data_IF_095228962745
#
_entry.id   IF_095228962745
#
_cell.length_a   1.000
_cell.length_b   1.000
_cell.length_c   1.000
_cell.angle_alpha   90.00
_cell.angle_beta   90.00
_cell.angle_gamma   90.00
#
_symmetry.space_group_name_H-M   'P 1'
#
loop_
_entity.id
_entity.type
_entity.pdbx_description
1 polymer ?
#
# COMPACT_ATOMS: atom_id res chain seq x y z
N UNK A 1 12.74 -17.21 26.32
CA UNK A 1 13.17 -16.45 25.44
C UNK A 1 13.73 -15.01 26.42
N UNK A 2 14.61 -14.56 25.87
CA UNK A 2 15.43 -13.64 26.43
C UNK A 2 14.86 -11.78 25.73
N UNK A 3 13.70 -11.40 26.17
CA UNK A 3 13.23 -10.79 26.01
C UNK A 3 13.48 -9.36 25.51
N UNK A 4 14.66 -8.83 25.61
CA UNK A 4 16.23 -8.28 25.26
C UNK A 4 16.07 -8.02 23.55
N UNK A 5 16.40 -9.74 23.59
CA UNK A 5 16.87 -10.00 21.83
C UNK A 5 15.44 -10.25 21.11
N UNK A 6 14.33 -9.99 21.91
CA UNK A 6 13.23 -9.65 20.78
C UNK A 6 13.23 -8.41 20.63
N UNK A 7 13.60 -7.47 21.50
CA UNK A 7 13.24 -6.44 21.77
C UNK A 7 13.98 -5.69 20.56
N UNK A 8 15.33 -6.06 20.67
CA UNK A 8 16.32 -5.32 20.06
C UNK A 8 15.81 -5.97 18.34
N UNK A 9 15.78 -6.95 18.34
CA UNK A 9 15.10 -7.87 16.65
C UNK A 9 14.17 -6.83 15.97
N UNK A 10 12.92 -6.70 16.88
CA UNK A 10 11.70 -6.11 16.66
C UNK A 10 11.94 -4.56 16.47
N UNK A 11 12.80 -3.74 16.89
CA UNK A 11 13.41 -2.70 17.09
C UNK A 11 14.37 -2.60 15.79
N UNK A 12 15.07 -3.41 15.33
CA UNK A 12 16.17 -3.05 14.03
C UNK A 12 14.96 -2.57 12.80
N UNK A 13 14.39 -3.43 12.61
CA UNK A 13 13.67 -2.85 10.85
C UNK A 13 12.68 -1.41 11.15
N UNK A 14 12.85 -1.15 12.36
CA UNK A 14 12.10 0.39 13.14
C UNK A 14 13.20 1.28 12.67
N UNK A 15 14.13 1.18 13.52
CA UNK A 15 15.25 1.66 13.35
C UNK A 15 15.73 2.38 12.16
N UNK A 16 15.85 0.99 11.26
CA UNK A 16 15.89 1.26 9.49
C UNK A 16 15.16 2.62 8.87
N UNK A 17 14.07 2.31 9.38
CA UNK A 17 13.02 3.24 8.52
C UNK A 17 12.65 4.45 9.43
N UNK A 18 13.14 4.65 10.27
CA UNK A 18 13.34 5.95 11.17
C UNK A 18 14.81 6.99 10.77
N UNK A 19 15.91 5.79 10.55
CA UNK A 19 17.07 6.54 10.13
C UNK A 19 16.87 6.65 8.30
N UNK A 20 16.53 6.36 7.87
CA UNK A 20 16.09 6.84 6.39
C UNK A 20 14.82 7.56 6.35
N UNK A 21 14.11 7.61 6.60
CA UNK A 21 13.31 8.87 7.27
C UNK A 21 13.40 10.21 7.41
N UNK A 22 14.29 10.17 8.75
CA UNK A 22 15.31 11.27 8.87
C UNK A 22 16.62 11.75 7.91
N UNK A 23 17.10 11.02 7.21
CA UNK A 23 17.98 10.79 6.19
C UNK A 23 17.05 12.09 5.23
N UNK A 24 15.85 11.33 4.84
CA UNK A 24 14.89 12.32 3.67
C UNK A 24 14.73 13.96 4.22
N UNK A 25 14.32 13.56 5.62
CA UNK A 25 13.78 15.24 6.68
C UNK A 25 15.15 15.49 6.36
N UNK A 26 16.28 14.95 6.38
CA UNK A 26 17.61 16.32 6.51
C UNK A 26 18.10 16.55 5.10
N UNK A 27 17.51 15.75 3.33
CA UNK A 27 17.88 16.23 2.55
C UNK A 27 16.92 17.16 1.48
N UNK A 28 15.59 17.39 2.54
CA UNK A 28 14.66 18.21 2.26
C UNK A 28 14.65 19.51 2.94
N UNK A 29 15.78 19.95 4.03
CA UNK A 29 16.05 21.36 4.79
C UNK A 29 16.04 22.07 3.71
N UNK A 30 16.71 23.19 4.14
CA UNK A 30 16.38 24.42 3.57
C UNK A 30 17.93 24.73 2.74
N UNK A 31 18.79 24.51 3.84
CA UNK A 31 20.05 24.46 3.77
C UNK A 31 20.60 23.42 2.36
N UNK A 32 19.82 22.17 2.54
CA UNK A 32 20.52 21.14 1.49
C UNK A 32 19.71 21.40 -0.10
N UNK A 33 18.37 21.56 0.23
CA UNK A 33 17.45 21.65 -0.76
C UNK A 33 17.14 20.66 -2.03
N UNK A 34 17.44 19.67 -1.80
CA UNK A 34 18.04 18.44 -2.72
C UNK A 34 16.54 17.75 -2.76
N UNK A 35 15.75 17.35 -1.97
CA UNK A 35 14.21 17.18 -2.32
C UNK A 35 13.29 18.22 -1.88
N UNK A 36 13.38 19.13 -2.71
CA UNK A 36 12.39 20.16 -2.85
C UNK A 36 11.21 19.81 -3.29
N UNK A 37 10.19 20.40 -2.96
CA UNK A 37 8.36 19.85 -3.41
C UNK A 37 8.36 19.71 -5.27
N UNK A 38 9.25 20.03 -6.29
CA UNK A 38 9.17 20.09 -7.12
C UNK A 38 10.20 18.59 -7.20
N UNK A 39 10.69 18.46 -7.00
CA UNK A 39 11.82 16.96 -6.89
C UNK A 39 11.15 15.67 -6.17
N UNK A 40 10.43 16.49 -5.37
CA UNK A 40 9.51 15.28 -4.75
C UNK A 40 8.45 14.45 -5.66
N UNK A 41 7.49 15.54 -6.60
CA UNK A 41 6.83 15.11 -6.91
C UNK A 41 7.52 14.15 -8.44
N UNK A 42 8.36 14.82 -8.77
CA UNK A 42 8.97 13.88 -9.91
C UNK A 42 9.56 12.38 -9.35
N UNK A 43 9.90 12.04 -8.00
CA UNK A 43 10.22 11.39 -7.04
C UNK A 43 9.36 10.49 -6.92
N UNK A 44 8.22 10.50 -6.65
CA UNK A 44 6.67 9.79 -6.31
C UNK A 44 6.81 9.25 -7.35
N UNK A 45 6.70 10.16 -8.92
CA UNK A 45 6.48 9.61 -10.25
C UNK A 45 7.07 8.36 -10.59
N UNK A 46 8.60 8.39 -10.11
CA UNK A 46 9.37 7.68 -10.52
C UNK A 46 9.36 6.10 -9.35
N UNK A 47 8.89 6.50 -8.45
CA UNK A 47 8.08 5.58 -7.25
C UNK A 47 6.98 4.55 -7.76
N UNK A 48 5.95 5.34 -8.50
CA UNK A 48 4.78 4.61 -8.88
C UNK A 48 4.81 4.53 -9.95
N UNK A 49 5.67 4.60 -11.51
CA UNK A 49 5.29 4.40 -12.45
C UNK A 49 6.59 3.03 -12.96
N UNK A 50 7.75 3.22 -11.94
CA UNK A 50 9.02 2.29 -12.30
C UNK A 50 9.53 1.35 -11.44
N UNK A 51 9.44 2.33 -10.20
CA UNK A 51 9.86 1.27 -8.67
C UNK A 51 9.04 0.42 -8.37
N UNK A 52 7.74 0.95 -8.47
CA UNK A 52 6.93 -0.05 -7.59
C UNK A 52 6.16 -1.55 -8.54
N UNK A 53 5.75 -1.33 -10.03
CA UNK A 53 5.60 -2.10 -10.64
C UNK A 53 7.15 -3.10 -10.66
N UNK A 54 8.00 -2.77 -10.84
CA UNK A 54 9.32 -3.43 -10.39
C UNK A 54 9.34 -4.17 -9.38
N UNK A 55 9.43 -3.91 -8.73
CA UNK A 55 9.30 -4.62 -7.13
C UNK A 55 7.72 -5.42 -7.40
N UNK A 56 7.03 -5.11 -7.32
CA UNK A 56 5.76 -6.56 -7.32
C UNK A 56 6.02 -7.32 -8.52
N UNK A 57 6.28 -7.06 -9.19
CA UNK A 57 6.83 -8.19 -10.20
C UNK A 57 7.74 -8.87 -9.84
N UNK A 58 9.10 -8.68 -10.06
CA UNK A 58 9.98 -9.75 -8.88
C UNK A 58 10.17 -10.27 -7.88
N UNK A 59 9.14 -9.61 -7.15
CA UNK A 59 8.55 -10.24 -6.03
C UNK A 59 8.08 -11.46 -5.73
N UNK A 60 7.11 -11.25 -7.08
CA UNK A 60 5.93 -12.50 -7.24
C UNK A 60 6.26 -13.19 -8.25
N UNK A 61 7.03 -13.22 -9.12
CA UNK A 61 7.37 -13.88 -10.25
C UNK A 61 9.05 -14.94 -9.70
N UNK A 62 9.51 -14.23 -8.25
CA UNK A 62 10.49 -15.29 -7.47
C UNK A 62 9.86 -16.15 -6.99
N UNK A 63 8.70 -15.20 -5.59
CA UNK A 63 8.15 -16.16 -4.67
C UNK A 63 6.96 -16.95 -4.84
N UNK A 64 6.06 -16.83 -6.05
CA UNK A 64 4.70 -17.67 -6.11
C UNK A 64 5.08 -18.51 -6.96
N UNK A 65 5.06 -20.45 -6.68
CA UNK A 65 4.85 -20.99 -7.55
C UNK A 65 3.02 -21.60 -7.02
N UNK A 66 2.41 -22.03 -8.17
CA UNK A 66 1.93 -23.10 -7.77
C UNK A 66 0.83 -23.86 -6.92
N UNK A 67 2.46 -24.98 -6.75
CA UNK A 67 2.60 -25.63 -5.16
C UNK A 67 2.42 -24.87 -4.16
N UNK A 68 2.86 -23.96 -4.22
CA UNK A 68 3.29 -22.75 -3.01
C UNK A 68 1.75 -22.40 -2.59
N UNK A 69 1.11 -21.82 -3.84
CA UNK A 69 -0.14 -20.87 -3.36
C UNK A 69 -1.38 -21.86 -2.74
N UNK A 70 -0.88 -23.10 -3.26
CA UNK A 70 -2.18 -24.01 -2.98
C UNK A 70 -1.51 -24.42 -1.12
N UNK A 71 -0.21 -24.83 -0.55
CA UNK A 71 -0.27 -25.00 0.62
C UNK A 71 -0.38 -23.24 1.56
N UNK A 72 -0.66 -22.48 1.25
CA UNK A 72 -0.68 -21.24 1.84
C UNK A 72 -1.99 -20.39 1.27
N UNK A 73 -2.86 -21.30 0.91
CA UNK A 73 -4.36 -20.64 0.17
C UNK A 73 -4.72 -19.77 1.34
N UNK A 74 -4.40 -19.87 2.51
CA UNK A 74 -5.15 -18.95 3.57
C UNK A 74 -4.94 -17.60 4.02
N UNK A 75 -3.44 -17.36 3.29
CA UNK A 75 -2.60 -15.94 3.58
C UNK A 75 -2.69 -15.05 2.56
N UNK A 76 -3.45 -15.05 1.74
CA UNK A 76 -4.19 -14.39 0.74
C UNK A 76 -5.48 -14.13 1.62
N UNK A 77 -6.26 -14.76 2.00
CA UNK A 77 -7.54 -14.38 2.89
C UNK A 77 -7.23 -13.62 4.36
N UNK A 78 -6.32 -14.04 4.59
CA UNK A 78 -5.81 -13.50 6.17
C UNK A 78 -5.58 -12.00 5.81
N UNK A 79 -4.62 -11.88 4.56
CA UNK A 79 -4.75 -10.43 4.08
C UNK A 79 -5.97 -9.99 4.33
N UNK A 80 -6.68 -10.00 2.84
CA UNK A 80 -7.82 -9.60 2.67
C UNK A 80 -9.06 -9.21 4.11
N UNK A 81 -8.75 -10.20 5.21
CA UNK A 81 -9.38 -9.87 6.56
C UNK A 81 -8.57 -8.93 7.35
N UNK A 82 -7.12 -8.34 6.99
CA UNK A 82 -6.91 -7.65 7.95
C UNK A 82 -7.23 -5.98 6.94
N UNK A 83 -7.40 -6.17 5.54
CA UNK A 83 -7.92 -4.74 5.25
C UNK A 83 -9.68 -4.61 5.07
N UNK A 84 -10.16 -5.53 5.30
CA UNK A 84 -12.15 -5.60 5.53
C UNK A 84 -11.63 -4.92 6.94
N UNK A 85 -11.66 -5.65 7.72
CA UNK A 85 -11.73 -5.47 9.46
C UNK A 85 -10.93 -3.79 9.57
N UNK A 86 -9.80 -3.51 8.86
CA UNK A 86 -8.93 -2.39 9.53
C UNK A 86 -10.07 -1.35 8.34
N UNK A 87 -10.33 -1.43 7.55
CA UNK A 87 -11.56 -0.53 6.68
C UNK A 87 -12.48 0.17 7.82
N UNK A 88 -13.10 -1.38 8.23
CA UNK A 88 -14.35 -1.33 9.19
C UNK A 88 -14.28 -0.34 10.65
N UNK A 89 -12.96 -0.99 11.45
CA UNK A 89 -12.16 0.03 12.51
C UNK A 89 -11.81 1.38 12.30
N UNK A 90 -10.89 1.22 10.79
CA UNK A 90 -10.89 2.88 10.55
C UNK A 90 -12.05 3.85 10.07
N UNK A 91 -13.23 3.57 9.87
CA UNK A 91 -14.70 3.79 9.32
C UNK A 91 -14.92 4.41 10.83
N UNK A 92 -15.28 3.41 11.30
CA UNK A 92 -15.48 3.79 13.58
C UNK A 92 -14.57 4.54 13.86
N UNK A 93 -13.26 4.72 13.53
CA UNK A 93 -12.32 5.77 14.58
C UNK A 93 -12.94 7.07 13.97
N UNK A 94 -12.93 6.80 12.90
CA UNK A 94 -13.50 8.19 11.64
C UNK A 94 -14.97 9.02 12.55
N UNK A 95 -16.06 8.06 12.91
CA UNK A 95 -17.00 8.36 13.12
C UNK A 95 -16.53 9.19 15.05
N UNK A 96 -15.74 8.38 15.35
CA UNK A 96 -15.46 8.90 16.67
C UNK A 96 -14.67 10.36 16.95
N UNK A 97 -13.57 10.00 16.03
CA UNK A 97 -12.95 11.46 16.23
C UNK A 97 -13.00 12.72 15.30
N UNK A 98 -14.23 12.35 14.53
CA UNK A 98 -14.80 13.75 13.82
C UNK A 98 -13.40 14.20 12.90
N UNK A 99 -13.07 13.41 11.78
CA UNK A 99 -12.21 13.82 11.17
C UNK A 99 -12.70 14.55 9.90
N UNK A 100 -11.27 15.45 9.66
CA UNK A 100 -11.81 16.48 8.48
C UNK A 100 -12.29 15.45 7.20
N UNK A 101 -13.02 15.59 6.17
CA UNK A 101 -13.43 14.92 5.05
C UNK A 101 -12.21 14.79 4.31
N UNK A 102 -11.51 15.37 4.41
CA UNK A 102 -9.42 15.82 3.35
C UNK A 102 -8.85 14.19 3.93
N UNK A 103 -8.98 13.95 5.27
CA UNK A 103 -8.31 13.17 5.85
C UNK A 103 -8.81 11.48 5.97
N UNK A 104 -10.50 11.79 5.60
CA UNK A 104 -10.84 10.19 5.76
C UNK A 104 -9.99 9.04 4.58
N UNK A 105 -9.59 9.41 3.14
CA UNK A 105 -9.05 8.53 2.68
C UNK A 105 -7.99 8.31 3.47
N UNK A 106 -6.81 8.92 4.12
CA UNK A 106 -5.81 8.73 4.41
C UNK A 106 -5.60 7.67 5.99
N UNK A 107 -7.06 8.09 6.65
CA UNK A 107 -7.85 7.29 7.73
C UNK A 107 -7.55 6.08 7.06
N UNK A 108 -8.63 5.74 6.66
CA UNK A 108 -8.78 4.18 5.84
C UNK A 108 -7.82 3.76 5.45
N UNK A 109 -6.97 4.36 4.66
CA UNK A 109 -5.50 3.57 4.49
C UNK A 109 -4.78 3.01 4.90
N UNK A 110 -4.84 3.85 6.00
CA UNK A 110 -3.77 3.78 7.42
C UNK A 110 -4.04 2.42 8.08
N UNK A 111 -5.26 2.47 8.32
CA UNK A 111 -5.67 1.55 9.15
C UNK A 111 -6.34 0.19 8.45
N UNK A 112 -6.21 -0.15 7.32
CA UNK A 112 -6.60 -1.30 6.23
C UNK A 112 -5.33 -1.76 5.87
N UNK A 113 -4.35 -1.17 5.58
CA UNK A 113 -3.20 -1.64 4.55
C UNK A 113 -1.70 -1.50 5.90
N UNK A 114 -1.11 -2.40 6.26
CA UNK A 114 0.04 -2.92 7.22
C UNK A 114 1.72 -2.59 6.13
N UNK A 115 2.18 -2.04 7.11
CA UNK A 115 3.80 -2.30 6.86
C UNK A 115 4.22 -3.85 6.16
N UNK A 116 3.77 -4.94 5.14
CA UNK A 116 3.87 -6.59 5.33
C UNK A 116 5.10 -6.79 3.93
N UNK A 117 6.11 -5.38 4.40
CA UNK A 117 6.81 -5.88 3.20
C UNK A 117 8.11 -5.48 4.17
N UNK A 118 8.94 -4.29 4.80
CA UNK A 118 10.13 -4.52 5.14
C UNK A 118 10.00 -5.24 6.66
N UNK A 119 8.81 -5.12 7.32
CA UNK A 119 8.60 -5.50 9.07
C UNK A 119 9.29 -7.43 9.01
N UNK A 120 8.33 -7.79 8.04
CA UNK A 120 8.59 -9.51 8.52
C UNK A 120 9.48 -9.53 7.33
N UNK A 121 10.22 -9.50 6.54
CA UNK A 121 11.84 -9.62 6.27
C UNK A 121 12.42 -9.51 7.11
N UNK A 122 11.99 -8.43 8.33
CA UNK A 122 13.50 -8.33 9.01
C UNK A 122 13.52 -9.24 10.19
N UNK A 123 12.06 -9.60 10.83
CA UNK A 123 11.71 -9.72 12.04
C UNK A 123 11.74 -11.06 11.80
N UNK A 124 11.56 -11.72 10.81
CA UNK A 124 11.63 -13.17 10.77
C UNK A 124 12.85 -14.08 11.02
N UNK A 125 13.78 -13.33 9.96
CA UNK A 125 14.95 -14.04 10.54
C UNK A 125 16.11 -13.87 11.65
N UNK A 126 15.45 -12.58 12.14
CA UNK A 126 16.12 -12.46 13.72
C UNK A 126 15.78 -13.69 14.36
N UNK A 127 14.07 -13.94 14.53
CA UNK A 127 12.84 -14.84 15.34
C UNK A 127 13.46 -16.49 14.60
N UNK A 128 14.10 -16.68 13.58
CA UNK A 128 14.84 -17.61 13.28
C UNK A 128 16.18 -18.44 13.87
N UNK A 129 16.95 -16.86 14.17
CA UNK A 129 18.46 -16.71 14.98
C UNK A 129 17.91 -17.23 16.46
N UNK A 130 16.95 -16.72 17.22
CA UNK A 130 16.82 -16.55 18.42
C UNK A 130 16.96 -17.38 19.30
N UNK A 131 17.60 -17.52 20.33
CA UNK A 131 18.55 -19.05 20.82
C UNK A 131 17.39 -19.65 21.56
N UNK A 132 16.41 -20.97 21.26
CA UNK A 132 15.72 -22.02 21.81
C UNK A 132 13.89 -21.33 20.78
N UNK A 133 14.16 -20.91 19.96
CA UNK A 133 13.48 -20.55 18.93
C UNK A 133 12.21 -21.70 18.49
N UNK A 134 10.93 -21.19 18.90
CA UNK A 134 10.07 -23.18 18.01
C UNK A 134 10.20 -23.27 16.77
N UNK A 135 10.48 -23.14 15.91
CA UNK A 135 10.41 -22.54 14.40
C UNK A 135 11.77 -23.61 13.88
N UNK A 136 12.33 -24.47 14.71
CA UNK A 136 12.87 -25.98 14.16
C UNK A 136 14.46 -24.96 13.87
N UNK A 137 15.36 -25.30 12.96
CA UNK A 137 16.32 -25.36 12.55
C UNK A 137 16.50 -23.37 11.63
N UNK A 138 17.69 -23.19 12.24
CA UNK A 138 17.75 -21.82 11.63
C UNK A 138 17.53 -21.59 10.13
N UNK A 139 18.35 -22.83 9.47
CA UNK A 139 18.32 -22.72 7.83
C UNK A 139 17.25 -23.21 7.30
N UNK A 140 15.98 -23.62 7.98
CA UNK A 140 14.57 -24.23 7.48
C UNK A 140 13.59 -23.17 7.90
N UNK A 141 14.03 -22.43 8.81
CA UNK A 141 12.91 -21.46 9.61
C UNK A 141 13.00 -20.05 8.27
N UNK A 142 14.63 -19.87 8.42
CA UNK A 142 14.53 -18.90 7.24
C UNK A 142 14.38 -19.02 5.91
N UNK A 143 14.50 -19.96 5.01
CA UNK A 143 13.58 -20.29 3.92
C UNK A 143 12.34 -20.07 3.50
N UNK A 144 11.82 -20.80 4.73
CA UNK A 144 10.23 -20.88 4.61
C UNK A 144 9.51 -19.75 5.07
N UNK A 145 10.32 -18.80 6.24
CA UNK A 145 9.78 -17.79 6.73
C UNK A 145 10.00 -16.96 5.96
N UNK A 146 11.09 -16.83 5.49
CA UNK A 146 11.31 -15.59 4.03
C UNK A 146 10.56 -15.51 3.13
N UNK A 147 10.02 -17.32 2.27
CA UNK A 147 9.04 -16.93 1.41
C UNK A 147 7.87 -17.12 1.61
N UNK A 148 7.26 -17.15 3.02
CA UNK A 148 5.61 -16.87 3.47
C UNK A 148 5.81 -15.16 3.44
N UNK A 149 6.66 -14.26 3.88
CA UNK A 149 7.06 -13.17 4.66
C UNK A 149 6.94 -12.22 3.04
N UNK A 150 7.43 -12.64 1.83
CA UNK A 150 7.30 -12.64 0.21
C UNK A 150 6.19 -12.56 -0.01
N UNK A 151 5.70 -13.49 -0.18
CA UNK A 151 4.38 -13.59 -0.60
C UNK A 151 3.25 -12.73 0.37
N UNK A 152 3.04 -12.63 1.69
CA UNK A 152 2.56 -11.82 2.25
C UNK A 152 2.90 -10.11 1.82
N UNK A 153 3.99 -9.92 1.26
CA UNK A 153 4.44 -8.83 0.93
C UNK A 153 3.97 -8.05 -0.06
N UNK A 154 3.80 -9.45 -0.87
CA UNK A 154 3.32 -9.42 -2.59
C UNK A 154 1.65 -9.52 -2.55
N UNK A 155 1.02 -9.98 -2.22
CA UNK A 155 -0.12 -10.22 -1.98
C UNK A 155 -0.87 -9.04 -1.20
N UNK A 156 -0.04 -8.11 -0.05
CA UNK A 156 -0.51 -6.93 0.38
C UNK A 156 -0.69 -5.55 -0.43
N UNK A 157 0.51 -5.79 -1.13
CA UNK A 157 0.49 -4.62 -2.54
C UNK A 157 -0.32 -4.68 -3.45
N UNK A 158 -0.55 -6.04 -3.80
CA UNK A 158 -1.98 -6.14 -5.08
C UNK A 158 -3.13 -5.35 -4.54
N UNK A 159 -3.60 -5.65 -2.68
CA UNK A 159 -4.87 -4.81 -2.04
C UNK A 159 -4.30 -3.62 -2.35
N UNK A 160 -3.12 -3.26 -1.83
CA UNK A 160 -2.84 -1.69 -1.67
C UNK A 160 -2.87 -1.05 -2.53
N UNK A 161 -2.46 -1.27 -4.11
CA UNK A 161 -3.09 -0.64 -5.30
C UNK A 161 -4.17 -0.90 -6.06
N UNK A 162 -4.63 -1.69 -5.25
CA UNK A 162 -6.10 -1.92 -6.14
C UNK A 162 -7.55 -1.72 -5.27
N UNK A 163 -7.64 -1.49 -4.22
CA UNK A 163 -8.32 -1.26 -2.89
C UNK A 163 -7.79 0.00 -2.27
N UNK A 164 -6.79 0.24 -1.61
CA UNK A 164 -5.99 1.60 -0.84
C UNK A 164 -6.16 2.91 -1.69
N UNK A 165 -5.37 2.36 -2.73
CA UNK A 165 -5.43 3.44 -4.08
C UNK A 165 -6.84 3.96 -4.55
N UNK A 166 -7.93 3.14 -4.51
CA UNK A 166 -9.08 3.31 -4.89
C UNK A 166 -9.93 4.10 -3.83
N UNK A 167 -9.36 3.76 -2.57
CA UNK A 167 -10.32 4.77 -1.21
C UNK A 167 -9.69 6.33 -1.34
N UNK A 168 -8.17 6.28 -1.45
CA UNK A 168 -7.75 7.59 -1.51
C UNK A 168 -8.25 8.25 -2.31
N UNK A 169 -8.64 7.74 -3.47
CA UNK A 169 -8.38 8.40 -4.98
C UNK A 169 -9.96 8.97 -4.89
N UNK A 170 -11.32 7.94 -4.48
CA UNK A 170 -12.84 8.85 -4.08
C UNK A 170 -12.50 9.19 -3.37
N UNK A 171 -11.79 9.85 -2.39
CA UNK A 171 -12.21 10.62 -1.37
C UNK A 171 -11.23 12.28 -1.55
N UNK A 172 -10.13 11.73 -2.19
CA UNK A 172 -9.30 13.20 -2.76
C UNK A 172 -10.38 13.54 -3.83
N UNK A 173 -10.61 12.98 -5.01
CA UNK A 173 -12.03 13.64 -6.10
C UNK A 173 -13.10 14.40 -5.33
N UNK A 174 -13.09 13.82 -4.33
CA UNK A 174 -14.79 14.15 -3.45
C UNK A 174 -14.63 15.81 -2.67
N UNK A 175 -13.25 15.71 -2.52
CA UNK A 175 -13.37 17.44 -1.65
C UNK A 175 -12.69 17.95 -2.65
N UNK A 176 -12.33 17.93 -4.66
CA UNK A 176 -11.67 18.45 -4.99
C UNK A 176 -12.82 18.85 -6.13
N UNK A 177 -13.97 18.45 -5.78
CA UNK A 177 -15.40 18.41 -6.46
C UNK A 177 -16.19 19.80 -5.13
N UNK A 178 -16.20 19.69 -4.20
CA UNK A 178 -16.55 20.34 -3.28
C UNK A 178 -16.03 21.65 -3.05
N UNK A 179 -15.24 22.21 -3.36
CA UNK A 179 -13.71 23.48 -3.10
C UNK A 179 -14.09 24.08 -4.10
N UNK A 180 -14.84 23.27 -5.57
CA UNK A 180 -15.13 24.39 -6.62
C UNK A 180 -16.34 25.18 -6.89
N UNK A 181 -17.49 25.02 -5.46
CA UNK A 181 -18.61 25.82 -5.33
C UNK A 181 -18.46 27.17 -5.26
N UNK A 182 -16.97 27.81 -4.93
CA UNK A 182 -16.85 29.03 -4.17
C UNK A 182 -15.37 29.65 -5.10
N UNK A 183 -15.42 30.29 -6.06
CA UNK A 183 -14.15 31.18 -7.00
C UNK A 183 -13.77 30.07 -8.25
N UNK A 184 -13.45 31.79 -9.05
CA UNK A 184 -13.58 31.66 -10.37
C UNK A 184 -12.40 30.88 -11.32
N UNK A 185 -12.45 30.15 -12.49
CA UNK A 185 -11.59 29.26 -12.47
C UNK A 185 -10.20 29.61 -12.72
N UNK A 186 -9.55 28.72 -12.33
CA UNK A 186 -8.15 28.22 -13.16
C UNK A 186 -7.96 26.31 -13.22
N UNK A 187 -7.83 26.13 -13.78
CA UNK A 187 -7.94 24.57 -14.04
C UNK A 187 -6.77 23.94 -13.71
N UNK A 188 -6.91 22.47 -13.47
CA UNK A 188 -5.94 21.76 -13.06
C UNK A 188 -4.64 21.33 -14.07
N UNK A 189 -3.67 21.23 -13.62
CA UNK A 189 -2.32 20.56 -14.36
C UNK A 189 -2.73 19.26 -15.49
N UNK A 190 -3.08 20.06 -16.82
CA UNK A 190 -3.04 18.57 -17.61
C UNK A 190 -1.71 17.56 -17.64
N UNK A 191 -1.97 16.30 -17.67
CA UNK A 191 -1.05 15.40 -17.99
C UNK A 191 -1.75 14.35 -18.80
N UNK A 192 -1.07 14.44 -19.92
CA UNK A 192 -1.13 13.31 -20.55
C UNK A 192 -2.73 14.04 -22.02
N UNK A 193 -2.16 14.79 -22.65
CA UNK A 193 -2.32 14.34 -24.55
C UNK A 193 -1.06 14.39 -24.87
N UNK A 194 -0.37 13.72 -26.08
CA UNK A 194 0.45 14.10 -26.76
C UNK A 194 0.70 14.92 -27.44
N UNK A 195 1.46 15.87 -27.62
CA UNK A 195 2.46 16.76 -28.68
C UNK A 195 2.58 15.76 -29.84
N UNK A 196 1.63 15.87 -30.68
CA UNK A 196 2.33 15.15 -32.33
C UNK A 196 1.45 16.35 -32.85
N UNK A 197 3.12 16.83 -34.06
CA UNK A 197 3.33 17.74 -34.68
C UNK A 197 3.13 19.48 -35.30
N UNK A 198 3.63 19.69 -35.51
CA UNK A 198 4.39 20.88 -36.26
C UNK A 198 4.09 22.07 -36.16
N UNK A 199 4.70 22.91 -35.87
CA UNK A 199 5.48 24.53 -36.27
C UNK A 199 4.36 25.14 -37.66
N UNK A 200 4.40 26.33 -37.30
CA UNK A 200 4.35 27.33 -38.28
C UNK A 200 3.76 27.14 -39.75
N UNK A 201 2.92 28.27 -39.89
CA UNK A 201 2.78 29.27 -39.85
C UNK A 201 1.16 29.77 -40.25
N UNK A 202 0.85 30.55 -39.64
CA UNK A 202 0.18 32.05 -40.34
C UNK A 202 0.15 32.77 -41.69
N UNK A 203 -0.81 33.28 -41.49
CA UNK A 203 -2.00 33.55 -41.24
C UNK A 203 -3.09 34.00 -42.40
N UNK A 204 -4.42 34.40 -41.82
CA UNK A 204 -5.80 35.34 -42.33
C UNK A 204 -6.69 35.00 -43.18
N UNK A 205 -7.88 35.77 -42.71
CA UNK A 205 -9.35 36.42 -43.27
C UNK A 205 -10.75 35.52 -43.35
N UNK A 206 -11.41 36.08 -42.46
CA UNK A 206 -12.76 36.47 -42.95
C UNK A 206 -14.16 35.51 -43.27
N UNK A 207 -14.73 35.52 -42.63
CA UNK A 207 -16.31 35.45 -43.19
C UNK A 207 -16.86 34.10 -43.97
N UNK A 208 -17.93 34.09 -43.01
CA UNK A 208 -19.43 34.02 -43.05
C UNK A 208 -20.02 32.56 -43.58
N UNK A 209 -21.40 32.57 -43.08
CA UNK A 209 -22.27 31.51 -43.80
C UNK A 209 -22.25 30.26 -43.64
N UNK A 210 -23.34 29.42 -43.05
CA UNK A 210 -24.72 29.88 -42.96
C UNK A 210 -25.60 27.87 -42.32
N UNK A 211 -26.17 28.40 -41.48
CA UNK A 211 -27.46 27.22 -41.24
C UNK A 211 -26.90 25.83 -41.72
N UNK A 212 -27.51 24.93 -40.90
CA UNK A 212 -28.91 24.23 -41.50
C UNK A 212 -28.98 23.36 -39.96
N UNK A 213 -30.54 23.33 -38.94
CA UNK A 213 -31.80 23.05 -39.17
C UNK A 213 -31.81 21.68 -38.35
N UNK A 214 -31.94 21.73 -37.16
CA UNK A 214 -33.71 20.89 -36.21
C UNK A 214 -33.49 19.51 -36.98
N UNK A 215 -33.39 18.80 -35.47
CA UNK A 215 -35.05 18.24 -35.15
C UNK A 215 -34.99 18.28 -33.65
N UNK A 216 -35.77 18.73 -32.84
CA UNK A 216 -36.05 18.49 -31.35
C UNK A 216 -36.74 16.63 -31.57
N UNK A 217 -36.55 16.12 -30.05
CA UNK A 217 -37.59 15.57 -29.45
C UNK A 217 -37.86 15.57 -27.96
N UNK A 218 -38.08 15.90 -26.61
CA UNK A 218 -39.04 15.48 -26.10
C UNK A 218 -38.26 14.84 -24.74
N UNK A 219 -38.95 15.52 -23.79
CA UNK A 219 -39.23 15.00 -22.04
C UNK A 219 -40.60 14.63 -22.44
N UNK A 220 -40.09 13.18 -21.44
CA UNK A 220 -41.73 13.17 -20.66
C UNK A 220 -41.73 11.94 -19.63
N UNK A 221 -42.22 12.15 -18.67
CA UNK A 221 -42.88 11.31 -17.52
C UNK A 221 -41.89 10.00 -16.65
N UNK A 222 -41.85 10.04 -15.48
CA UNK A 222 -41.51 9.30 -14.77
C UNK A 222 -42.57 8.25 -14.22
N UNK A 223 -42.47 6.79 -14.62
CA UNK A 223 -42.96 5.75 -13.83
C UNK A 223 -42.18 4.55 -12.93
N UNK A 224 -42.60 4.65 -12.12
CA UNK A 224 -41.86 4.08 -10.62
C UNK A 224 -42.13 2.32 -11.02
N UNK A 225 -41.19 1.34 -10.59
CA UNK A 225 -41.18 0.47 -9.80
C UNK A 225 -40.27 -0.08 -9.95
N UNK A 226 -39.33 -0.90 -8.99
CA UNK A 226 -38.40 -2.11 -9.00
C UNK A 226 -37.29 -1.82 -8.83
N UNK A 227 -36.68 -1.25 -7.89
CA UNK A 227 -35.75 -1.00 -6.35
C UNK A 227 -35.51 -2.07 -5.63
N UNK A 228 -34.38 -3.00 -6.20
CA UNK A 228 -33.71 -3.87 -5.36
C UNK A 228 -32.25 -4.63 -5.47
N UNK A 229 -32.29 -4.96 -7.10
CA UNK A 229 -31.20 -5.66 -7.54
C UNK A 229 -30.27 -4.86 -8.20
N UNK A 230 -30.19 -3.44 -8.30
CA UNK A 230 -29.73 -2.65 -8.91
C UNK A 230 -28.14 -2.14 -8.05
N UNK A 231 -27.95 -2.34 -7.20
CA UNK A 231 -26.47 -1.97 -6.54
C UNK A 231 -25.40 -1.97 -6.68
N UNK A 232 -25.71 -3.66 -6.69
CA UNK A 232 -24.09 -4.48 -7.31
C UNK A 232 -23.85 -4.18 -8.73
N UNK A 233 -24.40 -4.16 -9.72
CA UNK A 233 -24.31 -3.91 -11.14
C UNK A 233 -23.52 -2.77 -11.18
N UNK A 234 -24.04 -1.90 -10.29
CA UNK A 234 -23.92 -0.40 -10.33
C UNK A 234 -22.58 -0.08 -9.95
N UNK A 235 -22.05 -0.90 -9.13
CA UNK A 235 -20.63 -0.63 -8.10
C UNK A 235 -19.70 -1.48 -9.54
N UNK A 236 -19.99 -2.70 -9.94
CA UNK A 236 -19.21 -3.46 -11.14
C UNK A 236 -18.74 -2.60 -12.50
N UNK A 237 -20.09 -1.84 -12.57
CA UNK A 237 -20.06 -0.69 -14.24
C UNK A 237 -19.40 0.31 -13.64
N UNK A 238 -18.94 0.67 -12.25
CA UNK A 238 -18.74 1.85 -12.32
C UNK A 238 -17.07 2.11 -11.60
N UNK A 239 -16.42 0.13 -11.78
CA UNK A 239 -14.91 -0.01 -11.31
C UNK A 239 -14.26 0.36 -12.72
N UNK A 240 -13.58 1.48 -13.12
CA UNK A 240 -13.59 1.73 -14.05
C UNK A 240 -12.03 0.63 -14.64
N UNK A 241 -12.32 0.42 -15.60
CA UNK A 241 -11.33 -0.59 -16.52
C UNK A 241 -9.70 -0.21 -16.30
N UNK A 242 -9.93 1.52 -16.23
CA UNK A 242 -8.55 1.99 -15.96
C UNK A 242 -7.88 1.54 -14.49
N UNK A 243 -8.59 1.41 -14.09
CA UNK A 243 -8.11 1.01 -12.52
C UNK A 243 -6.87 -0.27 -12.70
N UNK A 244 -7.07 -1.23 -13.82
CA UNK A 244 -6.26 -2.29 -13.88
C UNK A 244 -4.68 -1.92 -14.98
N UNK A 245 -5.11 -0.64 -15.33
CA UNK A 245 -4.05 0.05 -15.94
C UNK A 245 -3.20 1.10 -14.41
N UNK A 246 -3.42 0.91 -13.26
CA UNK A 246 -2.51 1.54 -12.33
C UNK A 246 -0.82 0.73 -12.92
N UNK A 247 0.06 0.83 -12.96
CA UNK A 247 1.05 0.00 -13.63
C UNK A 247 2.15 -0.71 -12.12
N UNK A 248 1.39 -0.49 -11.09
CA UNK A 248 1.54 -1.81 -10.06
C UNK A 248 0.54 -2.60 -10.02
N UNK A 249 -0.35 -2.42 -10.48
CA UNK A 249 -1.12 -3.52 -10.76
C UNK A 249 -1.05 -4.29 -11.97
N UNK A 250 -0.23 -3.74 -12.82
CA UNK A 250 -0.16 -4.51 -14.41
C UNK A 250 1.23 -5.48 -13.81
N UNK A 251 1.87 -4.61 -13.11
CA UNK A 251 3.21 -5.32 -12.59
C UNK A 251 3.36 -6.71 -11.25
N UNK A 252 1.57 -6.83 -10.93
CA UNK A 252 1.44 -7.47 -10.24
C UNK A 252 0.87 -8.77 -10.94
N UNK A 253 0.29 -8.26 -11.89
CA UNK A 253 -0.52 -9.36 -13.33
C UNK A 253 0.64 -10.02 -13.59
N UNK A 254 1.57 -9.23 -13.91
CA UNK A 254 2.94 -9.69 -14.62
C UNK A 254 3.54 -10.81 -14.02
N UNK A 255 3.57 -10.67 -12.89
CA UNK A 255 4.75 -11.07 -12.14
C UNK A 255 4.38 -11.90 -11.85
N UNK A 256 2.88 -12.30 -11.20
CA UNK A 256 1.77 -13.43 -11.26
C UNK A 256 2.04 -14.48 -11.97
N UNK A 257 1.43 -14.41 -13.53
CA UNK A 257 1.81 -15.31 -14.83
C UNK A 257 3.27 -15.81 -14.80
N UNK A 258 4.08 -14.79 -14.63
CA UNK A 258 5.74 -15.50 -14.49
C UNK A 258 5.71 -16.40 -13.42
N UNK A 259 5.60 -16.21 -12.37
CA UNK A 259 5.52 -17.04 -10.71
C UNK A 259 4.51 -18.19 -11.09
N UNK A 260 3.27 -18.17 -11.50
CA UNK A 260 2.74 -19.68 -11.21
C UNK A 260 2.52 -20.41 -12.41
N UNK A 261 3.05 -19.88 -13.71
CA UNK A 261 3.34 -20.59 -14.57
C UNK A 261 4.87 -21.35 -14.62
N UNK A 262 5.12 -22.14 -14.73
CA UNK A 262 6.04 -22.87 -14.51
C UNK A 262 7.20 -22.72 -15.66
N UNK A 263 6.43 -22.78 -17.47
CA UNK A 263 7.53 -22.45 -18.43
C UNK A 263 7.80 -21.24 -18.35
N UNK A 264 7.32 -20.20 -18.13
CA UNK A 264 7.65 -18.90 -17.47
C UNK A 264 8.45 -18.51 -16.36
N UNK A 265 8.34 -19.33 -15.52
CA UNK A 265 8.94 -19.31 -14.53
C UNK A 265 10.33 -19.85 -14.59
N UNK A 266 10.51 -20.88 -15.16
CA UNK A 266 12.03 -21.39 -15.97
C UNK A 266 12.73 -20.32 -16.94
N UNK A 267 12.14 -19.80 -17.62
CA UNK A 267 12.18 -18.62 -18.19
C UNK A 267 13.26 -17.51 -18.36
N UNK A 268 12.63 -17.04 -17.04
CA UNK A 268 13.13 -15.66 -15.81
C UNK A 268 13.82 -15.86 -15.12
N UNK A 269 13.10 -16.65 -14.34
CA UNK A 269 14.11 -16.63 -12.70
C UNK A 269 14.95 -18.18 -12.93
N UNK A 270 15.71 -17.52 -12.22
CA UNK A 270 16.63 -18.88 -12.00
C UNK A 270 18.14 -18.72 -13.08
N UNK A 271 19.43 -19.51 -12.26
CA UNK A 271 20.84 -18.89 -12.81
C UNK A 271 20.94 -19.20 -14.31
N UNK A 272 20.16 -20.74 -14.66
CA UNK A 272 20.27 -20.52 -16.05
C UNK A 272 19.27 -20.13 -16.76
N UNK A 273 18.49 -19.05 -16.45
CA UNK A 273 17.18 -18.60 -16.83
C UNK A 273 17.90 -18.23 -18.40
N UNK A 274 17.30 -18.04 -19.72
CA UNK A 274 17.62 -17.14 -20.35
C UNK A 274 17.17 -15.99 -20.68
N UNK A 275 15.93 -15.29 -19.78
CA UNK A 275 15.83 -14.53 -19.83
C UNK A 275 16.25 -13.92 -18.14
N UNK A 276 16.97 -14.26 -17.36
CA UNK A 276 17.53 -13.54 -16.15
C UNK A 276 17.44 -12.64 -16.38
N UNK A 277 18.64 -11.93 -17.23
CA UNK A 277 19.04 -10.06 -17.57
C UNK A 277 17.72 -9.67 -16.80
N UNK A 278 16.39 -9.92 -17.36
CA UNK A 278 15.00 -9.06 -17.65
C UNK A 278 14.58 -8.97 -16.06
N UNK A 279 14.49 -10.06 -15.39
CA UNK A 279 14.10 -10.03 -13.87
C UNK A 279 15.36 -9.86 -13.19
N UNK A 280 16.58 -9.69 -13.48
CA UNK A 280 17.69 -9.29 -12.19
C UNK A 280 17.71 -7.81 -12.50
N UNK A 281 17.54 -7.03 -13.75
CA UNK A 281 17.13 -6.09 -14.14
C UNK A 281 15.88 -5.40 -13.36
N UNK A 282 14.33 -5.59 -13.71
CA UNK A 282 13.25 -5.85 -12.57
C UNK A 282 13.81 -5.41 -11.32
N UNK A 283 14.38 -6.64 -10.58
CA UNK A 283 15.04 -7.21 -8.91
C UNK A 283 15.46 -5.44 -8.28
N UNK A 284 16.62 -5.04 -9.51
CA UNK A 284 17.37 -4.37 -8.88
C UNK A 284 16.72 -2.95 -9.05
N UNK A 285 15.95 -2.43 -9.71
CA UNK A 285 15.05 -1.32 -9.77
C UNK A 285 13.85 -1.38 -8.67
N UNK A 286 13.32 -2.59 -8.29
CA UNK A 286 12.35 -2.83 -7.26
C UNK A 286 12.94 -2.47 -5.74
N UNK A 287 14.46 -3.19 -5.24
CA UNK A 287 14.83 -3.13 -4.65
C UNK A 287 15.71 -1.59 -3.96
N UNK A 288 15.47 -0.58 -5.02
CA UNK A 288 15.13 1.10 -4.72
C UNK A 288 13.96 1.37 -4.12
N UNK A 289 12.47 0.61 -4.53
CA UNK A 289 11.25 1.14 -4.38
C UNK A 289 11.46 1.56 -2.65
N UNK A 290 11.81 0.73 -2.20
CA UNK A 290 11.64 1.06 -0.52
C UNK A 290 12.06 1.69 0.28
N UNK A 291 13.20 1.65 -0.15
CA UNK A 291 14.14 3.19 0.30
C UNK A 291 13.88 4.67 0.12
N UNK A 292 13.62 4.23 -1.40
CA UNK A 292 12.74 5.63 -1.91
C UNK A 292 11.95 6.30 -1.72
N UNK A 293 10.54 5.27 -1.40
CA UNK A 293 9.76 5.63 -0.70
C UNK A 293 9.90 6.07 0.41
N UNK A 294 10.27 5.79 1.46
CA UNK A 294 10.81 5.74 2.75
C UNK A 294 11.65 7.15 3.20
N UNK A 295 12.41 7.38 2.19
CA UNK A 295 13.17 8.69 2.02
C UNK A 295 11.71 10.09 1.74
N UNK A 296 11.36 9.36 0.52
CA UNK A 296 9.89 10.23 0.37
C UNK A 296 9.15 11.14 1.65
N UNK A 297 8.79 10.12 2.48
CA UNK A 297 7.94 9.70 3.52
C UNK A 297 8.92 11.11 4.64
N UNK A 298 9.84 11.22 4.49
CA UNK A 298 10.98 12.20 5.66
C UNK A 298 10.90 13.30 5.07
N UNK A 299 10.95 13.25 3.45
CA UNK A 299 11.35 14.80 3.24
C UNK A 299 9.86 15.35 3.07
N UNK A 300 8.45 15.03 2.90
CA UNK A 300 6.98 15.49 3.25
C UNK A 300 7.26 15.53 4.97
N UNK A 301 8.15 14.93 5.84
CA UNK A 301 7.90 14.98 7.18
C UNK A 301 8.00 16.68 7.86
N UNK A 302 9.17 17.43 6.43
CA UNK A 302 9.79 18.63 7.37
C UNK A 302 8.32 19.70 7.35
N UNK A 303 7.76 19.42 5.85
CA UNK A 303 6.47 20.56 5.84
C UNK A 303 5.40 20.03 7.06
N UNK A 304 5.33 18.86 7.72
CA UNK A 304 4.13 18.33 9.02
C UNK A 304 4.56 18.99 10.09
N UNK A 305 5.81 18.88 10.47
CA UNK A 305 6.23 19.45 11.62
C UNK A 305 6.15 21.17 11.88
N UNK A 306 6.00 21.72 10.53
CA UNK A 306 5.54 23.33 10.93
C UNK A 306 4.15 23.54 10.51
N UNK A 307 3.34 22.43 9.62
CA UNK A 307 1.60 23.26 9.99
C UNK A 307 1.34 21.73 9.61
N UNK A 308 0.85 21.13 10.67
CA UNK A 308 -0.19 20.09 10.53
C UNK A 308 -1.47 20.32 11.07
N UNK A 309 -2.56 19.94 10.27
CA UNK A 309 -3.97 20.24 10.43
C UNK A 309 -4.48 18.98 10.89
N UNK A 310 -3.89 17.90 11.52
CA UNK A 310 -4.19 16.79 11.88
C UNK A 310 -4.46 16.74 13.74
N UNK A 311 -5.78 16.63 13.85
CA UNK A 311 -6.16 16.25 14.92
C UNK A 311 -5.51 15.24 15.78
N UNK A 312 -4.75 15.41 16.85
CA UNK A 312 -4.19 14.38 17.93
C UNK A 312 -5.01 13.02 18.25
N UNK A 313 -6.50 13.23 18.25
CA UNK A 313 -7.54 12.59 18.57
C UNK A 313 -7.37 11.07 17.33
N UNK A 314 -7.11 11.92 15.80
CA UNK A 314 -7.24 10.56 14.86
C UNK A 314 -5.89 10.24 14.88
N UNK A 315 -4.48 10.52 14.91
CA UNK A 315 -3.17 9.74 15.39
C UNK A 315 -3.82 9.04 16.49
N UNK A 316 -3.77 9.34 17.58
CA UNK A 316 -4.43 8.25 18.53
C UNK A 316 -5.30 7.19 17.95
N UNK A 317 -6.20 7.58 17.70
CA UNK A 317 -6.99 6.11 17.21
C UNK A 317 -6.70 5.54 16.02
N UNK A 318 -6.09 5.49 15.34
CA UNK A 318 -4.95 4.83 14.03
C UNK A 318 -4.20 4.28 14.82
N UNK A 319 -3.41 4.51 15.85
CA UNK A 319 -2.56 3.75 16.59
C UNK A 319 -3.62 2.70 17.50
N UNK A 320 -4.24 3.22 18.53
CA UNK A 320 -5.40 2.03 19.08
C UNK A 320 -5.75 1.03 17.60
N UNK A 321 -6.27 1.45 16.59
CA UNK A 321 -6.53 0.66 15.26
C UNK A 321 -6.32 -0.37 15.43
N UNK A 322 -4.62 0.07 14.92
CA UNK A 322 -3.43 -0.74 14.54
C UNK A 322 -2.87 -1.75 15.67
N UNK A 323 -2.39 -1.20 16.82
CA UNK A 323 -1.44 -1.98 17.70
C UNK A 323 -2.56 -2.68 18.89
N UNK A 324 -4.37 -2.22 18.99
CA UNK A 324 -4.83 -3.15 20.15
C UNK A 324 -5.99 -3.73 19.15
N UNK A 325 -6.76 -3.33 18.31
CA UNK A 325 -7.94 -3.96 17.62
C UNK A 325 -7.51 -5.14 16.90
N UNK A 326 -6.73 -4.61 15.75
CA UNK A 326 -6.36 -5.15 14.76
C UNK A 326 -5.91 -6.37 15.42
N UNK A 327 -4.52 -6.67 16.40
CA UNK A 327 -4.00 -7.68 16.91
C UNK A 327 -4.73 -8.96 17.53
N UNK A 328 -5.91 -8.20 18.34
CA UNK A 328 -6.90 -9.12 19.09
C UNK A 328 -7.59 -9.79 18.00
N UNK A 329 -7.90 -9.16 16.59
CA UNK A 329 -8.68 -9.68 15.69
C UNK A 329 -8.38 -10.76 14.87
N UNK A 330 -6.81 -10.38 14.98
CA UNK A 330 -6.32 -11.34 14.18
C UNK A 330 -5.79 -12.71 14.84
N UNK A 331 -5.53 -12.35 16.14
CA UNK A 331 -5.21 -13.69 17.36
C UNK A 331 -7.17 -14.61 17.13
N UNK A 332 -8.18 -13.70 17.15
CA UNK A 332 -9.23 -14.52 17.04
C UNK A 332 -9.46 -15.35 15.89
N UNK A 333 -9.07 -14.69 14.98
CA UNK A 333 -9.43 -15.24 13.71
C UNK A 333 -8.39 -16.60 13.23
N UNK A 334 -7.38 -16.42 13.30
CA UNK A 334 -5.87 -16.90 13.31
C UNK A 334 -6.08 -18.81 14.34
N UNK A 335 -6.73 -18.33 15.78
CA UNK A 335 -6.59 -19.26 16.38
C UNK A 335 -8.00 -20.00 15.75
N UNK A 336 -8.90 -18.90 15.86
CA UNK A 336 -10.59 -19.51 14.88
C UNK A 336 -10.00 -20.62 13.98
N UNK A 337 -9.32 -20.06 12.75
CA UNK A 337 -9.17 -21.42 12.14
C UNK A 337 -8.06 -22.74 12.21
N UNK A 338 -6.88 -22.31 12.73
CA UNK A 338 -6.93 -23.48 13.41
C UNK A 338 -7.39 -24.36 14.27
N UNK A 339 -8.75 -24.28 15.15
CA UNK A 339 -9.17 -24.79 15.84
C UNK A 339 -9.97 -25.89 14.69
N UNK A 340 -10.50 -25.10 13.89
CA UNK A 340 -11.26 -25.48 12.73
C UNK A 340 -10.59 -26.55 11.73
N UNK A 341 -9.01 -26.87 11.70
CA UNK A 341 -7.96 -27.03 11.37
C UNK A 341 -8.25 -27.09 9.91
N UNK A 342 -8.45 -25.76 9.31
CA UNK A 342 -8.34 -25.13 8.13
C UNK A 342 -7.11 -24.79 7.32
N UNK A 343 -6.26 -24.80 8.10
CA UNK A 343 -4.60 -24.54 8.34
C UNK A 343 -3.74 -25.43 8.74
N UNK A 344 -2.65 -25.35 7.94
CA UNK A 344 -1.41 -26.34 7.83
C UNK A 344 -0.73 -26.13 9.85
N UNK A 345 -0.76 -26.92 10.40
CA UNK A 345 0.05 -27.18 11.74
C UNK A 345 1.31 -26.53 11.35
N UNK A 346 1.85 -25.58 11.27
CA UNK A 346 3.32 -25.01 11.05
C UNK A 346 3.01 -23.86 11.75
N UNK A 347 3.95 -23.93 13.09
CA UNK A 347 3.79 -22.71 13.52
C UNK A 347 4.58 -21.17 13.37
N UNK A 348 5.38 -21.31 12.38
CA UNK A 348 6.49 -20.02 11.89
C UNK A 348 4.88 -19.45 11.14
N UNK A 349 4.24 -20.76 10.07
CA UNK A 349 3.10 -19.93 9.34
C UNK A 349 2.44 -19.40 10.46
N UNK A 350 1.95 -19.68 11.51
CA UNK A 350 1.13 -19.41 11.82
C UNK A 350 1.59 -17.87 12.58
N UNK A 351 2.42 -17.70 13.34
CA UNK A 351 3.01 -16.54 13.66
C UNK A 351 3.18 -15.23 12.85
N UNK A 352 3.54 -16.01 11.37
CA UNK A 352 3.40 -14.83 10.33
C UNK A 352 2.22 -14.39 10.26
N UNK A 353 1.08 -15.33 10.28
CA UNK A 353 -0.25 -14.92 9.65
C UNK A 353 -0.97 -14.06 11.07
N UNK A 354 -0.18 -13.95 12.14
CA UNK A 354 -0.36 -12.74 13.17
C UNK A 354 0.43 -11.98 13.12
N UNK A 355 1.79 -11.90 12.63
CA UNK A 355 2.61 -10.33 12.54
C UNK A 355 1.74 -9.49 11.34
N UNK A 356 1.22 -10.31 11.07
CA UNK A 356 0.24 -9.30 9.70
C UNK A 356 -0.62 -8.39 9.88
N UNK A 357 -1.28 -8.44 11.35
CA UNK A 357 -2.05 -7.54 11.78
C UNK A 357 -1.51 -6.66 12.87
N UNK A 358 -0.36 -7.30 13.35
CA UNK A 358 0.59 -5.64 14.39
C UNK A 358 1.47 -4.87 13.70
N UNK A 359 1.57 -4.60 12.64
CA UNK A 359 2.73 -4.02 11.51
C UNK A 359 1.89 -2.54 11.47
N UNK A 360 3.27 -1.70 11.32
CA UNK A 360 2.45 -0.33 11.17
C UNK A 360 2.27 0.13 10.14
N UNK A 361 1.52 1.07 9.51
CA UNK A 361 0.61 1.49 8.03
C UNK A 361 1.66 1.19 7.16
N UNK A 362 1.33 0.65 6.23
CA UNK A 362 2.22 0.67 5.13
C UNK A 362 2.50 1.83 4.03
N UNK A 363 4.29 2.07 4.05
CA UNK A 363 5.01 3.67 3.81
C UNK A 363 4.03 3.80 2.19
N UNK A 364 3.65 2.91 1.62
CA UNK A 364 3.38 2.83 0.20
C UNK A 364 1.87 4.00 0.34
N UNK A 365 1.48 4.31 1.14
CA UNK A 365 0.07 4.90 1.52
C UNK A 365 0.32 6.65 1.23
N UNK A 366 1.43 6.82 1.49
CA UNK A 366 2.47 8.20 1.51
C UNK A 366 2.30 8.54 -0.01
N UNK A 367 2.88 7.60 -1.01
CA UNK A 367 3.04 7.41 -2.34
C UNK A 367 1.96 7.61 -2.87
N UNK A 368 0.53 7.21 -2.71
CA UNK A 368 -0.52 7.29 -3.14
C UNK A 368 -1.25 9.07 -2.45
N UNK A 369 -1.00 9.07 -1.33
CA UNK A 369 -1.83 10.33 -0.93
C UNK A 369 -0.96 11.71 -1.61
N UNK A 370 0.47 11.48 -2.01
CA UNK A 370 1.46 12.36 -2.37
C UNK A 370 1.28 12.27 -4.18
N UNK A 371 0.55 11.22 -4.73
CA UNK A 371 0.18 11.30 -6.06
C UNK A 371 -1.33 12.49 -6.21
N UNK A 372 -2.17 11.89 -5.38
CA UNK A 372 -3.30 13.23 -5.38
C UNK A 372 -3.12 14.58 -4.88
N UNK A 373 -2.00 14.94 -4.17
CA UNK A 373 -1.67 16.10 -3.59
C UNK A 373 -2.49 16.44 -2.07
N UNK A 374 -3.01 14.95 -2.00
CA UNK A 374 -3.97 14.85 -0.59
C UNK A 374 -3.19 14.38 0.84
N UNK A 375 -3.13 15.10 1.81
CA UNK A 375 -2.81 14.64 2.94
C UNK A 375 -1.40 14.33 3.13
N UNK A 376 -0.34 14.35 2.17
CA UNK A 376 1.07 14.06 2.48
C UNK A 376 1.72 14.38 3.57
N UNK A 377 1.49 15.49 4.02
CA UNK A 377 1.91 16.17 5.32
C UNK A 377 1.72 15.69 6.22
N UNK A 378 0.34 15.23 6.69
CA UNK A 378 -0.27 14.34 7.58
C UNK A 378 -0.20 12.87 7.69
N UNK A 379 0.25 12.45 6.17
CA UNK A 379 0.72 10.92 6.71
C UNK A 379 2.02 10.83 6.84
N UNK A 380 3.02 12.14 6.54
CA UNK A 380 4.39 11.58 7.12
C UNK A 380 4.51 11.24 8.70
N UNK A 381 3.55 12.23 9.37
CA UNK A 381 3.53 12.59 10.44
C UNK A 381 2.85 11.31 11.14
N UNK A 382 1.92 10.69 11.14
CA UNK A 382 0.87 9.56 11.12
C UNK A 382 2.01 8.03 10.84
N UNK A 383 2.84 8.43 9.70
CA UNK A 383 3.90 7.39 9.41
C UNK A 383 5.15 6.97 10.60
N UNK A 384 5.77 8.48 11.04
CA UNK A 384 6.44 8.63 12.04
C UNK A 384 6.32 8.00 13.25
N UNK A 385 5.02 9.07 14.14
CA UNK A 385 4.21 8.45 14.86
C UNK A 385 4.07 6.62 15.18
N UNK A 386 3.21 6.20 14.23
CA UNK A 386 3.20 5.17 14.36
C UNK A 386 4.55 4.14 13.90
N UNK A 387 5.78 4.21 13.40
CA UNK A 387 6.73 3.69 13.30
C UNK A 387 7.39 3.98 14.95
N UNK A 388 7.45 4.98 15.42
CA UNK A 388 7.96 5.42 16.89
C UNK A 388 7.39 4.43 17.77
N UNK A 389 6.04 4.54 17.91
CA UNK A 389 5.13 3.49 18.35
C UNK A 389 5.40 1.87 18.05
N UNK A 390 5.63 1.51 17.06
CA UNK A 390 6.09 0.20 16.44
C UNK A 390 7.01 -0.05 17.12
N UNK A 391 7.88 0.28 17.37
CA UNK A 391 9.45 0.26 18.29
C UNK A 391 9.39 -0.96 19.67
N UNK A 392 7.56 -0.32 20.29
CA UNK A 392 7.46 -1.16 21.47
C UNK A 392 6.21 -1.83 21.31
N UNK A 393 5.21 -1.85 20.73
CA UNK A 393 4.10 -2.28 20.45
C UNK A 393 4.62 -3.84 19.82
N UNK A 394 5.01 -3.46 18.59
CA UNK A 394 5.74 -4.79 17.93
C UNK A 394 6.85 -5.90 18.52
N UNK A 395 7.21 -5.72 19.23
CA UNK A 395 7.95 -6.63 20.19
C UNK A 395 6.97 -7.22 21.27
N UNK A 396 5.99 -6.26 22.22
CA UNK A 396 4.93 -6.87 22.71
C UNK A 396 4.34 -7.85 21.81
N UNK A 397 3.71 -7.65 20.84
CA UNK A 397 2.73 -8.85 20.12
C UNK A 397 3.38 -9.39 19.16
N UNK A 398 4.94 -9.85 19.08
CA UNK A 398 5.88 -10.68 18.10
C UNK A 398 6.37 -11.58 19.39
N UNK A 399 6.25 -11.19 20.85
CA UNK A 399 6.70 -12.04 21.94
C UNK A 399 5.42 -12.93 22.71
N UNK A 400 3.95 -12.09 22.76
CA UNK A 400 2.95 -12.90 22.99
C UNK A 400 2.39 -14.04 22.18
N UNK A 401 2.67 -13.53 20.15
CA UNK A 401 2.61 -14.10 19.03
C UNK A 401 3.33 -15.58 19.57
N UNK A 402 4.25 -15.74 19.38
CA UNK A 402 5.15 -16.57 19.94
C UNK A 402 5.07 -17.86 20.58
N UNK A 403 4.97 -16.72 21.83
CA UNK A 403 3.96 -17.61 22.88
C UNK A 403 2.77 -18.52 22.58
N UNK A 404 1.97 -17.97 22.12
CA UNK A 404 0.92 -18.00 21.14
C UNK A 404 0.99 -19.51 20.38
N UNK A 405 1.98 -19.38 20.06
CA UNK A 405 1.38 -20.47 18.42
C UNK A 405 3.06 -21.57 18.90
N UNK A 406 3.10 -21.64 20.12
CA UNK A 406 3.22 -22.41 21.07
C UNK A 406 3.02 -23.53 21.93
#
# INVERSE_FOLDING_TARGET
>A
MELWNLFTTSLMPVLKVLIITALGTFLALHRFNILRESARKHFNALVYFVFTPALVCSILAKTITFKSLAMVWFMPLNVLFTFIIGTALGWLCLKITKAAPDMQGLVLGCCAAGNLGNMPLIIIPAVCKESGSPFGAVSVCNTKGMSYASMSMAISNIYIWTFVYQIIRVYSCRNFNENKVDGPTVGPVSATEADLENHSSTPEVTAAQTNDLVTSFKTDTVSKEKQITKPLRTLVKRLNLKILLAPPTLGSIVGLIIGVVPPFKKMFVGDDAPFRVVEDSASMLGDACIPAMTLLVGANLLNGLKRSGLKPSVLVGIIVVRYIALPIFGVLIVKGAIRYGIIHQDPLYHFILLLQYALPPAISISTITQLFGAGETECSIVMLATNVCASFTLTLWSTFFMWLVL
#
